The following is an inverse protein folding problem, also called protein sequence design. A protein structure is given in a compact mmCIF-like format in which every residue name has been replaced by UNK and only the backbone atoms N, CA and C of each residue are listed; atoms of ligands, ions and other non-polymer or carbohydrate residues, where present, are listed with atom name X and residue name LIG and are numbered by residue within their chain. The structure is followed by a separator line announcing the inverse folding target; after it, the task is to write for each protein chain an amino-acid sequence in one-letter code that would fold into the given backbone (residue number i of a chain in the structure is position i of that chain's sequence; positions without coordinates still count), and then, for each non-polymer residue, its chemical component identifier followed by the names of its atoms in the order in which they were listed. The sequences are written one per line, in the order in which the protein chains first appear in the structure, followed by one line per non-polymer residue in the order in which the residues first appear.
data_IF_779593724133
#
_entry.id   IF_779593724133
#
_cell.length_a   1.000
_cell.length_b   1.000
_cell.length_c   1.000
_cell.angle_alpha   90.00
_cell.angle_beta   90.00
_cell.angle_gamma   90.00
#
_symmetry.space_group_name_H-M   'P 1'
#
loop_
_entity.id
_entity.type
_entity.pdbx_description
1 polymer ?
#
# COMPACT_ATOMS: atom_id res chain seq x y z
N UNK A 1 -42.61 -10.51 -35.05
CA UNK A 1 -42.04 -8.71 -35.25
C UNK A 1 -41.35 -8.21 -34.14
N UNK A 2 -39.93 -7.75 -34.23
CA UNK A 2 -39.47 -7.06 -33.54
C UNK A 2 -39.22 -6.58 -31.85
N UNK A 3 -39.12 -7.66 -31.05
CA UNK A 3 -38.61 -7.30 -29.51
C UNK A 3 -36.98 -7.26 -29.88
N UNK A 4 -36.37 -8.73 -30.83
CA UNK A 4 -34.82 -8.37 -30.45
C UNK A 4 -34.07 -7.06 -30.72
N UNK A 5 -34.55 -6.01 -31.39
CA UNK A 5 -33.89 -5.26 -32.54
C UNK A 5 -33.79 -3.72 -31.56
N UNK A 6 -34.59 -3.85 -30.34
CA UNK A 6 -34.19 -2.54 -29.42
C UNK A 6 -33.41 -2.27 -28.56
N UNK A 7 -32.69 -4.00 -28.16
CA UNK A 7 -31.58 -3.80 -27.08
C UNK A 7 -30.68 -3.79 -27.50
N UNK A 8 -30.03 -4.07 -29.06
CA UNK A 8 -28.81 -3.98 -29.38
C UNK A 8 -28.62 -2.60 -29.62
N UNK A 9 -29.56 -1.55 -29.71
CA UNK A 9 -29.25 -0.25 -30.04
C UNK A 9 -28.73 0.65 -28.46
N UNK A 10 -29.14 0.80 -27.70
CA UNK A 10 -28.92 0.60 -26.23
C UNK A 10 -27.46 0.51 -25.54
N UNK A 11 -26.83 -0.60 -26.44
CA UNK A 11 -25.77 -1.06 -26.08
C UNK A 11 -24.64 -0.43 -26.53
N UNK A 12 -24.71 0.40 -27.90
CA UNK A 12 -23.94 1.60 -28.65
C UNK A 12 -23.94 2.49 -27.55
N UNK A 13 -25.00 3.35 -27.39
CA UNK A 13 -24.95 4.26 -26.79
C UNK A 13 -24.32 4.51 -25.57
N UNK A 14 -23.85 3.73 -24.76
CA UNK A 14 -23.19 3.66 -23.52
C UNK A 14 -21.76 3.19 -23.50
N UNK A 15 -21.08 3.23 -24.94
CA UNK A 15 -19.81 2.98 -24.97
C UNK A 15 -18.94 4.30 -25.31
N UNK A 16 -19.65 5.11 -25.86
CA UNK A 16 -19.66 6.81 -26.31
C UNK A 16 -19.58 7.84 -25.41
N UNK A 17 -19.82 7.31 -23.89
CA UNK A 17 -20.02 7.93 -22.55
C UNK A 17 -19.06 7.81 -22.03
N UNK A 18 -18.13 6.75 -21.63
CA UNK A 18 -17.04 6.34 -21.00
C UNK A 18 -15.75 6.85 -21.08
N UNK A 19 -15.48 7.41 -22.31
CA UNK A 19 -14.20 8.10 -22.29
C UNK A 19 -14.02 9.58 -22.27
N UNK A 20 -14.95 10.29 -21.81
CA UNK A 20 -14.53 11.68 -20.81
C UNK A 20 -14.39 11.88 -19.50
N UNK A 21 -14.29 10.80 -18.35
CA UNK A 21 -14.10 10.74 -17.64
C UNK A 21 -12.72 10.27 -16.92
N UNK A 22 -11.58 10.45 -17.31
CA UNK A 22 -10.10 10.56 -17.41
C UNK A 22 -9.50 11.57 -16.81
N UNK A 23 -9.81 12.99 -17.08
CA UNK A 23 -9.60 14.24 -16.81
C UNK A 23 -9.07 15.07 -15.42
N UNK A 24 -9.53 14.55 -14.63
CA UNK A 24 -9.60 15.29 -13.18
C UNK A 24 -8.59 14.63 -12.43
N UNK A 25 -7.79 13.49 -12.51
CA UNK A 25 -7.25 13.86 -11.15
C UNK A 25 -5.90 14.22 -11.47
N UNK A 26 -5.77 15.38 -10.86
CA UNK A 26 -4.89 16.13 -10.06
C UNK A 26 -3.93 15.55 -9.13
N UNK A 27 -3.14 14.57 -9.55
CA UNK A 27 -2.24 14.35 -8.40
C UNK A 27 -1.12 15.64 -8.60
N UNK A 28 -1.30 15.97 -7.54
CA UNK A 28 0.12 16.76 -7.10
C UNK A 28 1.18 16.18 -6.59
N UNK A 29 2.05 16.10 -7.53
CA UNK A 29 3.42 15.66 -7.69
C UNK A 29 4.25 16.12 -6.80
N UNK A 30 4.04 16.02 -5.45
CA UNK A 30 5.32 16.62 -4.63
C UNK A 30 6.72 17.03 -5.01
N UNK A 31 6.99 18.19 -5.47
CA UNK A 31 7.64 18.40 -6.38
C UNK A 31 9.02 17.41 -5.25
N UNK A 32 9.44 16.48 -6.32
CA UNK A 32 10.69 15.68 -5.72
C UNK A 32 11.91 16.69 -6.22
N UNK A 33 12.26 17.94 -5.06
CA UNK A 33 13.58 18.47 -5.14
C UNK A 33 14.53 17.09 -5.56
N UNK A 34 15.45 17.52 -6.72
CA UNK A 34 16.20 16.81 -7.06
C UNK A 34 17.55 17.15 -6.16
N UNK A 35 17.34 16.35 -4.98
CA UNK A 35 19.14 16.39 -4.24
C UNK A 35 19.59 14.93 -5.11
N UNK A 36 20.41 15.38 -6.58
CA UNK A 36 21.30 14.11 -6.59
C UNK A 36 22.34 13.83 -5.38
N UNK A 37 21.83 13.43 -4.19
CA UNK A 37 22.53 13.23 -2.64
C UNK A 37 22.68 11.84 -3.28
N UNK A 38 23.82 10.59 -4.09
CA UNK A 38 23.96 9.71 -3.72
C UNK A 38 23.10 8.70 -2.91
N UNK A 39 22.24 7.42 -3.39
CA UNK A 39 21.37 6.61 -2.42
C UNK A 39 22.73 6.32 -1.59
N UNK A 40 21.52 6.38 -0.07
CA UNK A 40 22.38 6.12 1.30
C UNK A 40 23.51 5.05 0.94
N UNK A 41 24.39 4.63 1.36
CA UNK A 41 25.51 3.86 0.83
C UNK A 41 24.50 1.98 1.17
N UNK A 42 23.49 2.57 2.29
CA UNK A 42 23.22 1.33 2.94
C UNK A 42 22.28 0.94 2.11
N UNK A 43 21.39 1.41 1.01
CA UNK A 43 20.24 1.09 0.10
C UNK A 43 21.13 0.11 -0.89
N UNK A 44 21.79 0.07 -1.45
CA UNK A 44 22.28 -1.08 -2.53
C UNK A 44 23.21 -2.15 -1.56
N UNK A 45 23.30 -2.23 -0.51
CA UNK A 45 23.66 -3.62 0.18
C UNK A 45 22.58 -4.22 0.64
N UNK A 46 22.75 -5.37 -0.22
CA UNK A 46 22.22 -6.60 0.38
C UNK A 46 22.51 -7.08 1.43
N UNK A 47 21.57 -7.68 2.05
CA UNK A 47 21.78 -8.91 3.05
C UNK A 47 21.74 -9.94 3.34
N UNK A 48 23.03 -10.70 3.29
CA UNK A 48 23.46 -11.81 2.52
C UNK A 48 23.72 -12.56 3.92
N UNK A 49 23.88 -12.57 4.90
CA UNK A 49 24.02 -13.29 6.14
C UNK A 49 22.30 -13.52 6.30
N UNK A 50 22.14 -14.94 6.91
CA UNK A 50 20.90 -15.10 7.89
C UNK A 50 20.72 -13.70 9.37
N UNK A 51 21.72 -13.56 10.00
CA UNK A 51 21.59 -12.47 10.92
C UNK A 51 21.01 -11.16 10.36
N UNK A 52 21.77 -10.84 9.13
CA UNK A 52 21.18 -9.57 8.71
C UNK A 52 19.71 -9.47 8.06
N UNK A 53 19.20 -10.46 7.39
CA UNK A 53 18.39 -10.76 7.40
C UNK A 53 17.23 -10.79 8.71
N UNK A 54 16.98 -11.56 9.40
CA UNK A 54 16.63 -11.36 10.77
C UNK A 54 15.89 -9.98 11.41
N UNK A 55 17.95 -9.37 11.42
CA UNK A 55 17.72 -8.03 11.83
C UNK A 55 17.06 -7.20 10.93
N UNK A 56 17.16 -6.87 9.63
CA UNK A 56 16.13 -6.25 8.63
C UNK A 56 14.78 -6.69 8.73
N UNK A 57 14.36 -8.06 9.03
CA UNK A 57 13.01 -8.55 8.75
C UNK A 57 12.05 -7.76 10.32
N UNK A 58 12.84 -7.36 11.87
CA UNK A 58 12.52 -6.97 12.69
C UNK A 58 12.56 -5.69 13.15
N UNK A 59 13.52 -4.88 11.83
CA UNK A 59 13.54 -3.24 11.28
C UNK A 59 12.09 -3.28 10.65
N UNK A 60 11.74 -3.94 9.68
CA UNK A 60 10.54 -3.72 9.08
C UNK A 60 9.67 -3.79 9.16
N UNK A 61 9.59 -5.22 10.35
CA UNK A 61 7.73 -5.22 10.75
C UNK A 61 7.77 -3.84 12.21
N UNK A 62 9.04 -3.48 12.68
CA UNK A 62 8.87 -2.30 13.99
C UNK A 62 7.89 -1.04 12.87
N UNK A 63 8.75 -0.71 11.57
CA UNK A 63 8.51 0.38 10.78
C UNK A 63 7.12 0.16 10.33
N UNK A 64 6.67 -1.35 9.39
CA UNK A 64 5.36 -1.12 9.28
C UNK A 64 4.25 -0.85 10.26
N UNK A 65 4.32 -1.40 11.58
CA UNK A 65 3.94 -1.30 11.84
C UNK A 65 3.52 0.81 12.76
N UNK A 66 4.97 0.78 13.19
CA UNK A 66 4.47 2.35 13.13
C UNK A 66 4.02 3.52 11.90
N UNK A 67 4.17 2.93 10.60
CA UNK A 67 3.65 3.53 9.67
C UNK A 67 1.76 3.08 9.63
N UNK A 68 1.74 2.26 9.34
CA UNK A 68 0.03 1.75 10.00
C UNK A 68 -0.60 2.15 11.58
N UNK A 69 0.37 2.38 12.45
CA UNK A 69 -0.26 3.56 13.48
C UNK A 69 -0.01 4.86 13.28
N UNK A 70 0.33 5.16 12.59
CA UNK A 70 0.11 6.88 11.73
C UNK A 70 -0.29 6.75 10.54
N UNK A 71 -0.69 6.06 10.17
CA UNK A 71 -2.00 5.79 8.77
C UNK A 71 -3.16 5.90 9.92
N UNK A 72 -3.59 5.57 11.11
CA UNK A 72 -4.72 5.08 11.92
C UNK A 72 -4.69 7.06 12.31
N UNK A 73 -3.87 7.55 12.86
CA UNK A 73 -4.33 9.17 13.01
C UNK A 73 -5.19 9.98 12.15
N UNK A 74 -4.92 9.54 10.36
CA UNK A 74 -5.71 10.00 9.98
C UNK A 74 -6.85 9.61 9.76
N UNK A 75 -7.98 8.68 10.68
CA UNK A 75 -9.10 8.16 10.80
C UNK A 75 -9.97 8.86 12.06
N UNK A 76 -10.90 8.92 11.63
CA UNK A 76 -12.20 9.30 12.65
C UNK A 76 -12.09 8.43 14.01
N UNK A 77 -12.09 9.04 14.70
CA UNK A 77 -12.07 8.71 16.33
C UNK A 77 -12.34 7.21 16.42
N UNK A 78 -13.78 6.58 15.77
CA UNK A 78 -14.57 5.52 16.24
C UNK A 78 -13.62 4.84 15.53
N UNK A 79 -12.82 4.88 14.11
CA UNK A 79 -12.51 3.89 13.89
C UNK A 79 -10.79 3.87 14.25
N UNK A 80 -10.46 4.60 14.85
CA UNK A 80 -9.25 4.90 15.35
C UNK A 80 -8.52 4.07 16.51
N UNK A 81 -9.73 3.44 17.41
CA UNK A 81 -9.59 2.18 18.35
C UNK A 81 -9.15 0.63 17.71
N UNK A 82 -10.01 0.88 16.40
CA UNK A 82 -10.15 -0.27 16.03
C UNK A 82 -8.68 -0.64 14.61
N UNK A 83 -8.40 0.42 14.51
CA UNK A 83 -7.34 0.44 13.04
C UNK A 83 -6.03 0.08 14.07
N UNK A 84 -5.67 0.65 15.09
CA UNK A 84 -4.42 0.92 15.91
C UNK A 84 -4.70 -0.83 16.69
N UNK A 85 -5.86 -1.47 16.86
CA UNK A 85 -5.92 -3.17 17.55
C UNK A 85 -4.87 -3.81 16.47
N UNK A 86 -5.73 -3.86 15.18
CA UNK A 86 -5.20 -3.82 13.60
C UNK A 86 -3.95 -4.17 13.62
N UNK A 87 -3.53 -2.68 13.62
CA UNK A 87 -1.88 -2.37 13.29
C UNK A 87 -0.73 -3.29 14.49
N UNK A 88 -1.38 -3.53 15.43
CA UNK A 88 -0.71 -4.23 17.02
C UNK A 88 -0.54 -6.06 16.63
N UNK A 89 -2.05 -6.48 15.71
CA UNK A 89 -2.22 -7.84 15.33
C UNK A 89 -1.05 -7.90 14.12
N UNK A 90 -1.08 -7.40 13.36
CA UNK A 90 -0.17 -7.37 12.29
C UNK A 90 1.16 -7.86 12.94
N UNK A 91 1.66 -6.47 13.17
CA UNK A 91 2.99 -6.55 14.54
C UNK A 91 3.32 -7.76 14.79
N UNK A 92 2.50 -8.48 15.38
CA UNK A 92 2.44 -9.51 16.36
C UNK A 92 2.53 -10.88 15.43
N UNK A 93 1.64 -10.96 14.49
CA UNK A 93 1.67 -11.79 13.04
C UNK A 93 3.28 -11.79 12.48
N UNK A 94 3.76 -10.34 11.88
CA UNK A 94 4.72 -10.51 11.58
C UNK A 94 5.98 -10.64 12.35
N UNK A 95 6.04 -11.19 13.72
CA UNK A 95 7.28 -11.63 14.71
C UNK A 95 6.95 -12.57 14.53
N UNK A 96 5.73 -13.29 15.07
CA UNK A 96 5.90 -14.79 15.11
C UNK A 96 5.79 -15.29 13.39
N UNK A 97 5.78 -14.94 12.26
CA UNK A 97 6.52 -15.42 10.92
C UNK A 97 7.84 -14.91 10.95
N UNK A 98 8.21 -13.84 11.37
CA UNK A 98 10.10 -14.11 12.18
C UNK A 98 10.71 -15.16 12.58
N UNK A 99 9.99 -15.19 13.68
CA UNK A 99 10.20 -16.38 14.43
C UNK A 99 10.32 -17.88 13.80
N UNK A 100 9.11 -18.00 12.91
CA UNK A 100 9.16 -19.02 12.32
C UNK A 100 10.40 -19.19 11.38
N UNK A 101 10.54 -18.27 10.38
CA UNK A 101 11.55 -18.56 9.43
C UNK A 101 12.91 -18.44 9.50
N UNK A 102 12.81 -17.87 10.53
CA UNK A 102 14.41 -17.39 11.30
C UNK A 102 14.47 -18.55 12.22
N UNK A 103 14.20 -19.49 12.69
CA UNK A 103 14.47 -20.16 14.10
C UNK A 103 15.00 -19.55 15.69
N UNK A 104 14.21 -18.35 16.12
CA UNK A 104 14.38 -17.40 17.11
C UNK A 104 13.11 -17.16 17.95
#
# INVERSE_FOLDING_TARGET
MKIVNLTRSMSYLSIALGMLVCGTYAHAQSTVKTMMTQDPARWTQEDVTPAQKLSTARKEAVNAQQQSLDDCRSLPSARTAECRAEAHKNYQNDMADIRNRFGV
#
